data_IF_493174881127
#
_entry.id   IF_493174881127
#
_cell.length_a   1.000
_cell.length_b   1.000
_cell.length_c   1.000
_cell.angle_alpha   90.00
_cell.angle_beta   90.00
_cell.angle_gamma   90.00
#
_symmetry.space_group_name_H-M   'P 1'
#
loop_
_entity.id
_entity.type
_entity.pdbx_description
1 polymer ?
#
# COMPACT_ATOMS: atom_id res chain seq x y z
N UNK A 1 74.58 -1.12 -23.01
CA UNK A 1 73.79 -0.26 -23.40
C UNK A 1 72.31 -0.84 -23.52
N UNK A 2 71.62 -0.77 -22.75
CA UNK A 2 71.33 0.56 -21.99
C UNK A 2 70.82 1.59 -23.35
N UNK A 3 69.63 2.11 -23.51
CA UNK A 3 68.08 2.74 -22.23
C UNK A 3 67.39 3.20 -22.86
N UNK A 4 65.47 2.78 -22.30
CA UNK A 4 64.66 3.29 -22.33
C UNK A 4 64.18 3.81 -23.53
N UNK A 5 62.41 3.86 -24.12
CA UNK A 5 61.76 4.00 -23.05
C UNK A 5 60.26 3.73 -23.47
N UNK A 6 58.99 2.96 -23.08
CA UNK A 6 57.67 3.44 -23.07
C UNK A 6 57.45 3.08 -24.01
N UNK A 7 56.06 1.68 -23.59
CA UNK A 7 54.73 1.80 -23.62
C UNK A 7 54.15 1.13 -23.18
N UNK A 8 54.34 0.72 -21.70
CA UNK A 8 52.91 -0.26 -21.57
C UNK A 8 51.57 0.88 -20.90
N UNK A 9 50.65 0.35 -21.39
CA UNK A 9 49.41 1.03 -20.79
C UNK A 9 48.52 0.40 -21.23
N UNK A 10 47.70 -0.21 -20.19
CA UNK A 10 46.15 -0.33 -20.43
C UNK A 10 45.55 -1.27 -21.31
N UNK A 11 45.78 -2.49 -20.94
CA UNK A 11 44.38 -3.37 -20.63
C UNK A 11 43.31 -2.79 -19.62
N UNK A 12 42.22 -2.59 -20.40
CA UNK A 12 41.16 -2.05 -19.45
C UNK A 12 40.84 -4.00 -19.14
N UNK A 13 40.78 -4.23 -17.54
CA UNK A 13 40.11 -5.06 -16.71
C UNK A 13 39.09 -4.78 -16.63
N UNK A 14 38.00 -5.47 -17.51
CA UNK A 14 36.38 -4.69 -17.43
C UNK A 14 35.98 -5.97 -16.43
N UNK A 15 36.11 -5.98 -15.45
CA UNK A 15 35.67 -6.49 -13.96
C UNK A 15 34.13 -6.18 -14.25
N UNK A 16 33.54 -6.95 -14.37
CA UNK A 16 31.67 -7.01 -14.97
C UNK A 16 31.09 -5.92 -13.09
N UNK A 17 30.12 -5.08 -13.67
CA UNK A 17 29.91 -4.75 -12.73
C UNK A 17 28.92 -5.25 -11.23
N UNK A 18 28.23 -6.98 -11.73
CA UNK A 18 27.99 -7.90 -11.35
C UNK A 18 28.73 -8.74 -10.41
N UNK A 19 30.49 -8.89 -10.81
CA UNK A 19 31.46 -9.41 -9.98
C UNK A 19 31.85 -8.36 -9.24
N UNK A 20 31.84 -6.77 -9.19
CA UNK A 20 32.14 -6.01 -8.24
C UNK A 20 30.80 -5.79 -7.40
N UNK A 21 29.80 -6.01 -7.82
CA UNK A 21 28.74 -6.43 -6.88
C UNK A 21 28.84 -7.35 -6.13
N UNK A 22 29.12 -8.73 -6.42
CA UNK A 22 28.85 -10.16 -5.48
C UNK A 22 29.94 -9.96 -4.58
N UNK A 23 31.18 -9.06 -5.30
CA UNK A 23 32.75 -9.53 -4.61
C UNK A 23 31.87 -8.61 -3.51
N UNK A 24 31.60 -7.47 -3.78
CA UNK A 24 31.59 -6.46 -2.63
C UNK A 24 30.40 -7.05 -1.37
N UNK A 25 29.87 -7.30 -1.71
CA UNK A 25 28.36 -8.02 -1.09
C UNK A 25 29.09 -9.04 -0.59
N UNK A 26 29.82 -10.19 -0.79
CA UNK A 26 30.57 -11.05 0.26
C UNK A 26 31.42 -10.75 1.20
N UNK A 27 32.33 -9.58 0.68
CA UNK A 27 33.24 -9.15 1.65
C UNK A 27 32.59 -7.90 2.85
N UNK A 28 31.14 -7.50 2.27
CA UNK A 28 30.22 -6.86 3.08
C UNK A 28 30.56 -7.59 3.81
N UNK A 29 29.35 -8.67 3.73
CA UNK A 29 28.89 -9.92 4.64
C UNK A 29 29.91 -10.94 5.52
N UNK A 30 30.95 -11.15 4.94
CA UNK A 30 31.99 -11.79 5.94
C UNK A 30 32.91 -10.59 6.49
N UNK A 31 33.21 -9.57 6.33
CA UNK A 31 33.64 -8.44 7.23
C UNK A 31 32.55 -8.60 8.54
N UNK A 32 31.30 -8.28 8.07
CA UNK A 32 30.05 -8.09 9.20
C UNK A 32 30.21 -9.13 10.13
N UNK A 33 29.58 -10.57 9.70
CA UNK A 33 30.14 -11.87 10.25
C UNK A 33 31.72 -11.48 11.35
N UNK A 34 32.66 -11.31 11.02
CA UNK A 34 34.43 -11.27 11.32
C UNK A 34 33.89 -10.15 12.70
N UNK A 35 33.31 -8.61 12.15
CA UNK A 35 33.66 -7.51 13.20
C UNK A 35 32.31 -7.90 14.19
N UNK A 36 31.40 -8.35 14.00
CA UNK A 36 30.10 -9.09 15.04
C UNK A 36 31.22 -10.23 15.91
N UNK A 37 31.54 -11.13 15.35
CA UNK A 37 32.44 -11.75 16.29
C UNK A 37 33.58 -11.52 17.28
N UNK A 38 34.39 -10.53 16.82
CA UNK A 38 35.24 -9.45 17.51
C UNK A 38 34.75 -8.82 18.42
N UNK A 39 33.68 -8.12 18.05
CA UNK A 39 33.10 -6.37 18.47
C UNK A 39 32.50 -7.13 20.18
N UNK A 40 32.09 -8.68 20.24
CA UNK A 40 31.89 -8.89 21.53
C UNK A 40 33.26 -9.57 22.45
N UNK A 41 34.19 -9.26 21.98
CA UNK A 41 35.43 -9.30 22.98
C UNK A 41 36.33 -8.05 22.72
N UNK A 42 36.33 -7.08 22.47
CA UNK A 42 37.04 -5.55 22.34
C UNK A 42 35.89 -4.23 22.33
N UNK A 43 35.92 -3.61 22.84
CA UNK A 43 35.30 -2.63 22.92
C UNK A 43 35.47 -1.51 21.76
N UNK A 44 36.74 -1.25 21.70
CA UNK A 44 37.50 -0.51 20.62
C UNK A 44 36.91 -0.84 19.08
N UNK A 45 36.69 -1.89 18.96
CA UNK A 45 36.26 -2.10 17.34
C UNK A 45 34.76 -1.96 17.17
N UNK A 46 33.80 -1.64 17.84
CA UNK A 46 32.48 -0.44 17.83
C UNK A 46 32.90 0.26 17.36
N UNK A 47 33.95 1.06 17.63
CA UNK A 47 34.26 2.17 16.91
C UNK A 47 34.85 2.74 16.12
N UNK A 48 35.45 1.77 15.83
CA UNK A 48 36.05 1.55 13.74
C UNK A 48 34.82 1.09 13.40
N UNK A 49 33.96 0.27 13.58
CA UNK A 49 32.86 0.11 12.89
C UNK A 49 32.06 1.39 12.64
N UNK A 50 31.98 2.15 13.46
CA UNK A 50 30.88 3.36 13.37
C UNK A 50 31.94 4.12 12.52
N UNK A 51 33.25 4.51 12.40
CA UNK A 51 34.05 5.50 11.35
C UNK A 51 33.94 4.93 10.10
N UNK A 52 34.08 3.60 10.46
CA UNK A 52 33.81 2.86 8.70
C UNK A 52 32.57 3.18 8.31
N UNK A 53 31.47 3.27 9.01
CA UNK A 53 29.90 3.38 8.30
C UNK A 53 29.73 4.50 8.32
N UNK A 54 30.05 5.68 9.37
CA UNK A 54 30.21 6.94 8.65
C UNK A 54 31.02 7.58 7.59
N UNK A 55 32.42 7.00 7.80
CA UNK A 55 33.02 7.57 6.31
C UNK A 55 32.28 6.97 4.94
N UNK A 56 31.84 5.62 4.66
CA UNK A 56 31.16 5.10 3.54
C UNK A 56 29.84 5.63 3.20
N UNK A 57 29.10 6.75 4.51
CA UNK A 57 28.05 7.33 4.04
C UNK A 57 27.81 8.55 3.40
N UNK A 58 29.68 9.40 4.62
CA UNK A 58 30.01 10.44 4.13
C UNK A 58 30.57 10.72 2.08
N UNK A 59 31.07 9.57 1.70
CA UNK A 59 31.57 9.13 0.66
C UNK A 59 30.15 9.07 -0.46
N UNK A 60 29.06 8.33 -0.02
CA UNK A 60 28.04 7.95 -0.95
C UNK A 60 27.43 9.27 -1.35
N UNK A 61 27.31 10.19 0.35
CA UNK A 61 26.60 11.53 0.10
C UNK A 61 27.50 12.94 -0.72
N UNK A 62 28.93 12.60 -0.88
CA UNK A 62 29.58 13.44 -1.63
C UNK A 62 29.73 12.92 -3.33
N UNK A 63 29.41 11.74 -3.20
CA UNK A 63 29.18 10.94 -4.88
C UNK A 63 27.92 11.60 -5.17
N UNK A 64 26.90 11.98 -4.25
CA UNK A 64 25.42 12.36 -4.63
C UNK A 64 25.43 13.97 -5.04
N UNK A 65 26.80 14.57 -4.38
CA UNK A 65 26.88 16.04 -5.03
C UNK A 65 28.03 16.01 -6.16
N UNK A 66 28.58 15.55 -6.42
CA UNK A 66 29.67 15.33 -7.55
C UNK A 66 28.79 15.06 -8.66
N UNK A 67 28.02 14.72 -8.51
CA UNK A 67 27.12 13.93 -9.71
C UNK A 67 25.35 14.40 -10.10
N UNK A 68 25.32 15.31 -9.06
CA UNK A 68 24.12 16.13 -8.84
C UNK A 68 23.99 17.34 -9.72
N UNK A 69 24.79 17.62 -9.55
CA UNK A 69 25.85 19.21 -10.34
C UNK A 69 25.41 20.32 -11.39
N UNK A 70 24.29 19.27 -12.58
CA UNK A 70 23.85 19.84 -13.23
C UNK A 70 22.11 20.06 -13.53
N UNK A 71 21.61 20.32 -12.57
CA UNK A 71 19.80 20.71 -13.02
C UNK A 71 19.72 21.98 -12.21
N UNK A 72 19.09 23.43 -12.78
CA UNK A 72 19.54 24.88 -12.70
C UNK A 72 18.09 25.36 -11.76
N UNK A 73 18.75 25.95 -10.77
CA UNK A 73 18.40 26.57 -9.61
C UNK A 73 17.16 27.76 -9.54
N UNK A 74 16.15 26.75 -8.57
CA UNK A 74 14.77 27.16 -8.27
C UNK A 74 14.62 28.30 -7.72
N UNK A 75 14.46 29.47 -8.08
CA UNK A 75 13.81 31.09 -7.07
C UNK A 75 12.69 30.71 -6.45
N UNK A 76 12.98 31.17 -5.28
CA UNK A 76 11.57 31.82 -4.93
C UNK A 76 11.34 32.94 -5.36
N UNK A 77 10.24 33.62 -5.65
CA UNK A 77 9.17 34.42 -5.70
C UNK A 77 8.01 34.82 -5.97
N UNK A 78 7.06 35.18 -4.43
CA UNK A 78 5.50 35.40 -4.61
C UNK A 78 5.16 36.30 -5.72
N UNK A 79 3.59 35.74 -6.11
CA UNK A 79 2.79 36.43 -6.47
C UNK A 79 1.96 36.41 -7.90
N UNK A 80 0.39 36.19 -7.60
CA UNK A 80 -0.18 35.62 -8.69
C UNK A 80 -0.32 35.89 -10.24
N UNK A 81 -0.48 35.33 -11.14
CA UNK A 81 -1.05 35.82 -12.20
C UNK A 81 -0.84 34.39 -13.37
N UNK A 82 -2.63 34.40 -13.36
CA UNK A 82 -2.99 33.42 -14.73
C UNK A 82 -1.98 33.35 -15.82
N UNK A 83 -1.54 32.28 -16.63
CA UNK A 83 -1.37 31.96 -17.79
C UNK A 83 -0.32 30.57 -18.39
N UNK A 84 -1.52 29.57 -18.80
CA UNK A 84 -0.80 28.40 -18.81
C UNK A 84 -0.44 28.88 -20.36
N UNK A 85 1.02 27.73 -20.79
CA UNK A 85 1.83 27.39 -22.12
C UNK A 85 0.80 27.17 -22.68
N UNK A 86 0.66 27.57 -24.46
CA UNK A 86 0.03 27.22 -25.35
C UNK A 86 0.88 25.86 -25.59
N UNK A 87 0.45 24.54 -25.98
CA UNK A 87 1.02 23.37 -26.80
C UNK A 87 0.18 22.76 -27.09
N UNK A 88 -0.17 22.31 -28.40
CA UNK A 88 -1.10 21.38 -29.29
C UNK A 88 -1.85 20.05 -28.70
N UNK A 89 -3.08 20.17 -28.83
CA UNK A 89 -3.97 19.25 -29.59
C UNK A 89 -4.01 17.61 -29.04
N UNK A 90 -4.73 16.94 -28.07
CA UNK A 90 -5.30 16.03 -28.43
C UNK A 90 -6.37 15.52 -26.99
N UNK A 91 -6.47 16.31 -26.04
CA UNK A 91 -7.16 15.53 -24.69
C UNK A 91 -7.59 16.99 -23.79
N UNK A 92 -8.59 17.42 -24.63
CA UNK A 92 -9.56 18.36 -24.17
C UNK A 92 -10.71 17.90 -23.92
N UNK A 93 -11.29 16.98 -23.43
CA UNK A 93 -12.48 16.74 -22.39
C UNK A 93 -12.39 16.47 -21.27
N UNK A 94 -11.15 16.40 -20.45
CA UNK A 94 -11.06 16.00 -18.83
C UNK A 94 -10.26 17.25 -17.82
N UNK A 95 -9.82 18.42 -18.70
CA UNK A 95 -9.78 19.77 -17.50
C UNK A 95 -11.11 20.52 -17.14
N UNK A 96 -12.52 20.30 -17.76
CA UNK A 96 -13.00 21.11 -17.22
C UNK A 96 -13.90 20.80 -15.88
N UNK A 97 -13.81 19.47 -16.05
CA UNK A 97 -14.99 18.99 -15.28
C UNK A 97 -14.50 18.77 -13.72
N UNK A 98 -13.29 18.98 -13.33
CA UNK A 98 -12.38 19.29 -12.02
C UNK A 98 -12.41 20.65 -11.25
N UNK A 99 -12.58 21.45 -12.39
CA UNK A 99 -12.73 22.71 -11.64
C UNK A 99 -14.51 23.32 -11.47
N UNK A 100 -15.52 22.40 -11.80
CA UNK A 100 -16.35 22.73 -11.72
C UNK A 100 -16.92 23.30 -9.99
N UNK A 101 -17.89 23.89 -10.12
CA UNK A 101 -18.55 24.94 -8.46
C UNK A 101 -18.79 23.53 -7.85
N UNK A 102 -19.54 22.61 -8.43
CA UNK A 102 -20.13 21.45 -8.13
C UNK A 102 -18.89 20.18 -7.79
N UNK A 103 -17.70 20.25 -7.94
CA UNK A 103 -16.66 19.09 -7.76
C UNK A 103 -16.28 19.74 -6.67
N UNK A 104 -15.39 21.20 -6.49
CA UNK A 104 -15.61 21.88 -5.31
C UNK A 104 -16.31 21.79 -4.24
N UNK A 105 -17.68 21.83 -4.29
CA UNK A 105 -18.08 21.64 -3.09
C UNK A 105 -18.70 20.03 -2.66
N UNK A 106 -18.70 19.11 -3.46
CA UNK A 106 -18.81 17.57 -3.08
C UNK A 106 -17.47 17.57 -2.55
N UNK A 107 -15.88 17.51 -3.20
CA UNK A 107 -14.70 17.10 -2.83
C UNK A 107 -14.62 18.17 -0.61
N UNK A 108 -15.74 19.41 -0.94
CA UNK A 108 -15.36 20.08 0.20
C UNK A 108 -16.05 19.21 1.15
N UNK A 109 -17.48 18.47 0.96
CA UNK A 109 -18.35 18.35 1.96
C UNK A 109 -17.79 16.77 2.15
N UNK A 110 -17.48 16.12 1.08
CA UNK A 110 -16.30 14.71 1.49
C UNK A 110 -14.76 14.94 2.45
N UNK A 111 -14.76 16.19 2.51
CA UNK A 111 -13.41 16.22 3.10
C UNK A 111 -13.86 16.70 4.77
N UNK A 112 -14.93 17.23 4.86
CA UNK A 112 -15.60 17.69 6.05
C UNK A 112 -15.98 16.45 6.92
N UNK A 113 -16.57 15.09 5.69
CA UNK A 113 -16.90 14.10 6.49
C UNK A 113 -15.83 13.41 7.60
N UNK A 114 -14.79 13.26 6.79
CA UNK A 114 -13.64 12.69 7.52
C UNK A 114 -12.74 13.09 8.43
N UNK A 115 -13.02 14.42 8.64
CA UNK A 115 -12.66 15.62 10.01
C UNK A 115 -14.01 15.04 11.45
N UNK A 116 -15.51 15.09 10.98
CA UNK A 116 -15.94 15.39 12.03
C UNK A 116 -16.18 14.23 12.64
N UNK A 117 -16.12 13.42 14.07
CA UNK A 117 -16.28 12.61 14.91
C UNK A 117 -17.55 11.92 14.87
N UNK A 118 -17.74 10.28 14.41
CA UNK A 118 -19.46 9.99 14.31
C UNK A 118 -20.40 10.62 15.53
N UNK A 119 -19.73 11.00 16.61
CA UNK A 119 -20.75 10.96 17.95
C UNK A 119 -21.28 12.02 17.27
N UNK A 120 -20.79 13.50 16.54
CA UNK A 120 -21.58 14.41 16.42
C UNK A 120 -22.78 14.46 15.85
N UNK A 121 -23.53 15.29 15.72
CA UNK A 121 -25.04 14.85 14.58
C UNK A 121 -24.83 15.73 13.47
N UNK A 122 -23.56 16.52 13.56
CA UNK A 122 -23.07 17.36 12.51
C UNK A 122 -22.76 16.22 10.86
N UNK A 123 -21.93 14.88 11.71
CA UNK A 123 -21.38 13.78 10.84
C UNK A 123 -22.70 13.54 9.84
N UNK A 124 -23.68 13.04 10.45
CA UNK A 124 -24.70 12.44 9.96
C UNK A 124 -25.18 13.58 8.68
N UNK A 125 -25.43 14.73 9.68
CA UNK A 125 -26.33 16.20 8.23
C UNK A 125 -24.99 16.28 7.31
N UNK A 126 -24.06 16.17 7.15
CA UNK A 126 -22.93 16.15 6.30
C UNK A 126 -22.76 15.14 5.32
N UNK A 127 -22.65 13.81 6.09
CA UNK A 127 -22.73 12.90 4.87
C UNK A 127 -24.24 12.17 4.28
N UNK A 128 -25.42 13.02 4.57
CA UNK A 128 -26.14 13.23 3.99
C UNK A 128 -26.57 14.44 2.81
N UNK A 129 -25.48 15.04 3.05
CA UNK A 129 -25.71 16.15 2.09
C UNK A 129 -25.00 15.69 0.71
N UNK A 130 -23.60 14.78 1.12
CA UNK A 130 -22.62 14.37 0.62
C UNK A 130 -23.89 13.09 -0.42
N UNK A 131 -24.46 12.31 0.22
CA UNK A 131 -24.87 11.37 -0.39
C UNK A 131 -26.33 11.91 -1.61
N UNK A 132 -27.02 13.00 -0.73
CA UNK A 132 -27.71 14.17 -2.04
C UNK A 132 -27.13 14.55 -2.85
N UNK A 133 -26.04 15.35 -3.33
CA UNK A 133 -25.30 15.79 -3.99
C UNK A 133 -24.52 14.76 -5.14
N UNK A 134 -24.34 13.31 -4.78
CA UNK A 134 -23.77 12.14 -5.25
C UNK A 134 -25.00 11.94 -6.41
N UNK A 135 -26.63 11.63 -5.54
CA UNK A 135 -27.61 11.07 -5.94
C UNK A 135 -28.28 11.85 -7.10
N UNK A 136 -28.05 13.43 -6.75
CA UNK A 136 -28.81 14.68 -7.70
C UNK A 136 -27.47 14.14 -8.98
N UNK A 137 -26.12 14.38 -8.69
CA UNK A 137 -25.71 14.10 -10.06
C UNK A 137 -25.80 12.98 -10.82
N UNK A 138 -26.00 11.59 -10.07
CA UNK A 138 -26.73 10.27 -10.73
C UNK A 138 -27.87 10.81 -11.53
N UNK A 139 -28.99 10.94 -11.05
CA UNK A 139 -30.19 10.98 -11.65
C UNK A 139 -30.08 12.09 -12.61
N UNK A 140 -29.64 12.92 -12.77
CA UNK A 140 -29.37 14.24 -14.28
C UNK A 140 -28.95 13.73 -15.38
N UNK A 141 -28.36 12.17 -15.12
CA UNK A 141 -27.59 11.51 -16.00
C UNK A 141 -26.61 12.43 -17.35
N UNK A 142 -26.00 13.52 -16.43
CA UNK A 142 -25.45 14.14 -17.94
C UNK A 142 -23.91 13.35 -17.71
N UNK A 143 -23.15 13.42 -18.73
CA UNK A 143 -21.71 12.89 -18.79
C UNK A 143 -20.71 13.73 -18.04
N UNK A 144 -20.99 15.15 -17.64
CA UNK A 144 -20.11 15.93 -17.15
C UNK A 144 -20.66 15.75 -15.33
N UNK A 145 -21.38 15.48 -14.88
CA UNK A 145 -22.31 14.76 -13.40
C UNK A 145 -21.54 13.47 -13.43
N UNK A 146 -21.44 12.75 -14.05
CA UNK A 146 -21.11 11.33 -13.96
C UNK A 146 -19.32 11.57 -13.85
N UNK A 147 -18.88 12.09 -14.39
CA UNK A 147 -17.25 12.35 -14.14
C UNK A 147 -17.12 13.16 -13.33
N UNK A 148 -17.63 14.27 -12.77
CA UNK A 148 -18.02 14.94 -11.34
C UNK A 148 -17.81 13.92 -9.87
N UNK A 149 -18.51 13.07 -10.60
CA UNK A 149 -18.87 12.09 -9.32
C UNK A 149 -17.90 11.36 -9.13
N UNK A 150 -17.16 10.63 -10.42
CA UNK A 150 -15.98 9.45 -10.45
C UNK A 150 -14.85 10.45 -9.65
N UNK A 151 -14.68 11.20 -10.67
CA UNK A 151 -13.08 11.99 -10.10
C UNK A 151 -13.30 12.28 -8.46
N UNK A 152 -14.22 12.82 -7.72
CA UNK A 152 -14.49 13.38 -6.31
C UNK A 152 -14.44 12.31 -5.37
N UNK A 153 -15.31 11.40 -5.82
CA UNK A 153 -15.43 9.99 -4.98
C UNK A 153 -14.15 9.24 -4.68
N UNK A 154 -13.38 8.89 -6.32
CA UNK A 154 -11.92 8.27 -6.21
C UNK A 154 -10.77 8.97 -5.51
N UNK A 155 -10.89 10.50 -5.79
CA UNK A 155 -10.14 11.27 -4.81
C UNK A 155 -9.89 11.15 -3.44
N UNK A 156 -11.60 11.22 -3.06
CA UNK A 156 -12.14 10.95 -1.26
C UNK A 156 -11.75 9.47 -0.90
N UNK A 157 -11.46 8.74 -1.59
CA UNK A 157 -11.09 7.47 -1.25
C UNK A 157 -9.89 7.08 -1.28
N UNK A 158 -9.31 7.63 -2.36
CA UNK A 158 -7.63 7.55 -2.01
C UNK A 158 -7.44 8.44 -1.07
N UNK A 159 -7.86 9.92 -0.78
CA UNK A 159 -7.57 10.51 1.09
C UNK A 159 -8.04 9.79 1.81
N UNK A 160 -8.88 9.34 2.10
CA UNK A 160 -9.40 8.38 3.02
C UNK A 160 -8.51 7.15 3.42
N UNK A 161 -8.11 6.77 2.37
CA UNK A 161 -6.93 5.46 2.30
C UNK A 161 -5.86 5.92 3.04
N UNK A 162 -5.13 7.26 2.41
CA UNK A 162 -4.08 8.04 2.87
C UNK A 162 -3.88 8.23 4.61
N UNK A 163 -5.02 8.71 5.04
CA UNK A 163 -5.55 8.84 6.32
C UNK A 163 -5.41 7.64 7.60
N UNK A 164 -6.17 6.38 6.50
CA UNK A 164 -6.18 5.01 7.66
C UNK A 164 -4.71 4.85 7.67
N UNK A 165 -3.82 4.81 6.40
CA UNK A 165 -2.67 4.34 6.67
C UNK A 165 -2.04 5.38 7.59
N UNK A 166 -1.90 6.22 7.63
CA UNK A 166 -1.29 7.30 8.54
C UNK A 166 -1.57 7.24 10.16
N UNK A 167 -2.79 7.09 10.33
CA UNK A 167 -3.60 6.78 11.75
C UNK A 167 -2.93 5.32 12.14
N UNK A 168 -2.80 4.65 10.67
CA UNK A 168 -2.33 2.78 11.20
C UNK A 168 -0.70 3.19 11.93
N UNK A 169 -0.60 3.86 10.97
CA UNK A 169 1.56 4.31 11.36
C UNK A 169 1.52 4.75 12.58
N UNK A 170 0.83 5.80 12.98
CA UNK A 170 0.76 6.75 14.73
C UNK A 170 0.43 5.68 15.65
N UNK A 171 -0.53 4.68 15.20
CA UNK A 171 -0.80 3.86 16.83
C UNK A 171 -0.13 2.57 16.54
N UNK A 172 0.81 2.42 15.54
CA UNK A 172 2.12 1.65 15.91
C UNK A 172 3.43 2.26 16.53
N UNK A 173 3.62 3.60 16.47
CA UNK A 173 4.84 3.60 17.08
C UNK A 173 4.55 4.24 18.38
N UNK A 174 3.31 4.45 19.15
CA UNK A 174 2.79 4.33 20.38
C UNK A 174 3.18 3.66 21.31
N UNK A 175 3.05 2.00 20.50
CA UNK A 175 3.26 0.60 21.50
C UNK A 175 4.74 0.81 21.58
N UNK A 176 5.33 1.21 20.82
CA UNK A 176 6.73 1.07 21.03
C UNK A 176 7.75 1.64 21.90
N UNK A 177 6.99 2.89 22.52
CA UNK A 177 7.44 3.68 23.85
C UNK A 177 7.04 3.24 25.23
N UNK A 178 6.30 2.46 25.56
CA UNK A 178 5.91 1.87 26.17
C UNK A 178 6.09 0.39 27.23
N UNK A 179 6.63 -0.19 26.17
CA UNK A 179 6.41 -1.71 26.84
C UNK A 179 7.83 -2.42 26.73
N UNK A 180 8.90 -2.36 27.65
CA UNK A 180 10.03 -2.99 27.74
C UNK A 180 10.21 -4.46 27.40
N UNK A 181 11.44 -4.97 26.77
CA UNK A 181 11.67 -6.40 27.02
C UNK A 181 10.93 -7.18 26.47
N UNK A 182 10.57 -8.10 25.62
CA UNK A 182 9.87 -9.50 25.32
C UNK A 182 10.79 -10.09 23.87
N UNK A 183 11.15 -11.00 23.49
CA UNK A 183 11.75 -11.50 22.36
C UNK A 183 10.52 -11.88 21.22
N UNK A 184 10.70 -11.49 20.37
CA UNK A 184 9.94 -11.78 19.00
C UNK A 184 10.75 -12.07 17.39
N UNK A 185 11.22 -12.84 17.52
CA UNK A 185 12.52 -12.65 15.60
C UNK A 185 10.87 -12.46 14.79
N UNK A 186 11.25 -11.75 13.44
CA UNK A 186 10.39 -11.77 12.41
C UNK A 186 9.99 -10.29 12.27
N UNK A 187 9.55 -9.93 13.88
CA UNK A 187 9.29 -8.36 13.60
C UNK A 187 10.03 -7.02 13.27
N UNK A 188 11.31 -7.44 13.95
CA UNK A 188 12.27 -6.17 13.60
C UNK A 188 12.16 -6.33 11.78
N UNK A 189 12.14 -7.15 10.97
CA UNK A 189 12.28 -7.11 9.32
C UNK A 189 11.29 -5.83 8.75
N UNK A 190 10.08 -6.04 9.07
CA UNK A 190 8.95 -5.19 8.74
C UNK A 190 9.15 -3.91 8.94
N UNK A 191 9.30 -3.72 10.16
CA UNK A 191 9.73 -2.48 11.05
C UNK A 191 10.88 -1.57 10.59
N UNK A 192 11.88 -2.26 9.61
CA UNK A 192 12.88 -1.47 9.32
C UNK A 192 12.73 -1.36 7.47
N UNK A 193 11.64 -1.71 7.24
CA UNK A 193 11.39 -1.71 5.63
C UNK A 193 10.82 -0.76 5.89
N UNK A 194 10.08 -0.37 6.87
CA UNK A 194 8.99 0.80 7.20
C UNK A 194 10.08 1.96 7.23
N UNK A 195 11.26 2.16 7.68
CA UNK A 195 12.31 3.24 8.03
C UNK A 195 12.92 3.46 6.93
N UNK A 196 13.25 3.13 5.90
CA UNK A 196 13.42 3.28 4.45
C UNK A 196 12.69 4.14 3.22
N UNK A 197 11.53 4.00 3.58
CA UNK A 197 10.41 4.68 2.63
C UNK A 197 9.90 5.69 3.03
N UNK A 198 10.37 6.34 4.47
CA UNK A 198 9.85 7.21 5.40
C UNK A 198 11.25 8.22 4.92
N UNK A 199 12.26 7.97 4.14
CA UNK A 199 13.78 8.99 4.28
C UNK A 199 13.79 10.16 2.91
N UNK A 200 12.75 9.58 2.15
CA UNK A 200 12.91 10.25 0.69
C UNK A 200 12.05 11.08 0.32
N UNK A 201 10.80 11.12 1.29
CA UNK A 201 9.48 11.81 0.83
C UNK A 201 8.46 12.20 1.62
N UNK A 202 8.87 13.01 2.62
CA UNK A 202 8.72 13.96 3.38
C UNK A 202 9.06 15.20 4.38
N UNK A 203 9.70 16.15 3.95
CA UNK A 203 10.19 17.52 4.57
C UNK A 203 8.58 18.00 5.11
N UNK A 204 8.07 18.69 6.27
CA UNK A 204 7.27 19.23 6.26
C UNK A 204 6.07 19.48 6.91
N UNK A 205 5.80 18.62 7.84
CA UNK A 205 4.63 19.17 8.62
C UNK A 205 5.22 18.28 9.65
N UNK A 206 5.89 19.57 11.07
CA UNK A 206 5.93 19.17 12.46
C UNK A 206 5.10 20.79 13.16
N UNK A 207 4.37 21.24 13.21
CA UNK A 207 3.61 22.23 13.44
C UNK A 207 3.34 21.58 14.83
N UNK A 208 4.16 22.27 15.98
CA UNK A 208 3.51 22.61 16.71
C UNK A 208 2.56 23.10 17.58
N UNK A 209 1.56 22.59 18.45
CA UNK A 209 0.63 23.47 18.75
C UNK A 209 -0.34 22.79 20.07
N UNK A 210 0.18 22.78 21.40
CA UNK A 210 -0.69 22.61 22.88
C UNK A 210 -1.03 21.18 23.24
N UNK A 211 -0.46 21.23 24.12
CA UNK A 211 -0.60 20.09 25.36
C UNK A 211 -1.87 20.02 25.33
N UNK A 212 -3.05 19.19 25.29
CA UNK A 212 -4.04 18.88 26.23
C UNK A 212 -3.88 17.43 26.65
N UNK A 213 -4.21 17.55 28.13
CA UNK A 213 -4.25 16.37 29.14
C UNK A 213 -4.17 14.83 28.43
N UNK A 214 -3.56 14.07 28.67
CA UNK A 214 -3.84 12.64 28.40
C UNK A 214 -4.89 12.22 28.54
N UNK A 215 -5.81 11.94 27.73
CA UNK A 215 -7.21 10.98 27.60
C UNK A 215 -6.97 10.76 26.04
N UNK A 216 -6.41 10.07 25.73
CA UNK A 216 -6.15 9.81 24.17
C UNK A 216 -5.73 8.31 24.05
N UNK A 217 -5.92 7.32 24.71
CA UNK A 217 -5.72 5.72 24.20
C UNK A 217 -6.70 5.24 23.37
N UNK A 218 -8.15 5.55 23.47
CA UNK A 218 -9.19 5.47 22.78
C UNK A 218 -9.82 5.99 21.67
N UNK A 219 -9.05 7.27 21.70
CA UNK A 219 -9.67 8.00 20.47
C UNK A 219 -9.11 7.95 19.25
N UNK A 220 -7.92 7.34 19.33
CA UNK A 220 -7.55 6.82 17.91
C UNK A 220 -7.59 5.90 17.44
N UNK A 221 -8.25 4.90 17.76
CA UNK A 221 -8.47 3.29 17.29
C UNK A 221 -9.81 3.59 17.12
N UNK A 222 -10.72 4.73 17.74
CA UNK A 222 -12.14 4.97 17.10
C UNK A 222 -12.45 5.57 15.63
N UNK A 223 -10.63 6.64 15.27
CA UNK A 223 -10.75 7.25 14.43
C UNK A 223 -10.28 6.34 13.19
N UNK A 224 -9.39 5.49 13.02
CA UNK A 224 -9.22 4.81 12.23
C UNK A 224 -9.76 3.95 11.81
N UNK A 225 -11.11 3.26 12.98
CA UNK A 225 -12.32 2.30 12.68
C UNK A 225 -13.32 3.44 12.31
N UNK A 226 -13.15 4.26 12.14
CA UNK A 226 -14.63 5.76 11.37
C UNK A 226 -13.92 5.61 10.05
N UNK A 227 -12.70 5.79 9.06
CA UNK A 227 -11.90 5.54 8.32
C UNK A 227 -12.56 4.54 7.31
N UNK A 228 -12.23 3.37 8.24
CA UNK A 228 -12.63 2.23 7.51
C UNK A 228 -13.70 1.86 7.27
N UNK A 229 -14.88 2.78 8.08
CA UNK A 229 -16.18 2.58 7.49
C UNK A 229 -16.50 4.01 6.47
N UNK A 230 -15.88 4.63 6.50
CA UNK A 230 -16.03 5.51 5.55
C UNK A 230 -15.21 5.38 4.06
N UNK A 231 -14.35 4.49 3.66
CA UNK A 231 -13.96 3.99 3.10
C UNK A 231 -14.79 2.90 2.32
N UNK A 232 -14.91 2.13 3.40
CA UNK A 232 -16.31 0.96 2.60
C UNK A 232 -17.48 1.82 2.02
N UNK A 233 -17.88 2.61 2.79
CA UNK A 233 -19.34 3.82 2.27
C UNK A 233 -18.75 4.60 0.84
N UNK A 234 -17.79 4.70 0.68
CA UNK A 234 -17.08 5.19 -0.47
C UNK A 234 -16.75 4.38 -1.62
N UNK A 235 -16.19 3.54 -1.31
CA UNK A 235 -16.60 2.04 -2.36
C UNK A 235 -17.63 1.71 -2.93
N UNK A 236 -18.85 1.70 -1.77
CA UNK A 236 -20.39 1.40 -1.93
C UNK A 236 -20.78 2.40 -3.09
N UNK A 237 -20.29 3.52 -2.80
CA UNK A 237 -20.93 4.98 -4.16
C UNK A 237 -20.27 5.24 -4.65
N UNK A 238 -18.98 4.53 -5.21
CA UNK A 238 -18.44 4.45 -6.10
C UNK A 238 -19.04 3.15 -7.16
N UNK A 239 -19.45 2.11 -6.83
CA UNK A 239 -20.19 1.25 -7.27
C UNK A 239 -21.29 1.70 -7.87
N UNK A 240 -21.95 2.19 -6.97
CA UNK A 240 -23.52 2.88 -7.23
C UNK A 240 -23.37 3.96 -8.14
N UNK A 241 -22.48 4.42 -8.75
CA UNK A 241 -22.26 5.41 -9.83
C UNK A 241 -21.58 4.89 -11.28
N UNK A 242 -21.34 3.56 -10.91
CA UNK A 242 -20.96 2.51 -11.98
C UNK A 242 -19.52 2.51 -11.79
N UNK A 243 -18.60 2.76 -11.41
CA UNK A 243 -17.19 3.46 -11.03
C UNK A 243 -16.44 2.31 -10.24
N UNK A 244 -17.05 0.93 -9.94
CA UNK A 244 -16.34 0.37 -9.04
C UNK A 244 -15.21 -0.30 -8.84
N UNK A 245 -14.30 -0.26 -10.15
CA UNK A 245 -13.20 -0.65 -10.70
C UNK A 245 -12.09 0.41 -9.90
N UNK A 246 -12.53 1.93 -10.07
CA UNK A 246 -11.03 2.60 -9.17
C UNK A 246 -11.47 2.45 -7.63
N UNK A 247 -12.19 1.47 -7.44
CA UNK A 247 -12.16 1.46 -5.76
C UNK A 247 -11.19 -0.01 -5.32
N UNK A 248 -11.80 -1.29 -6.51
CA UNK A 248 -11.03 -2.32 -6.20
C UNK A 248 -9.52 -1.89 -6.70
N UNK A 249 -9.07 -1.01 -7.88
CA UNK A 249 -7.85 -0.96 -8.14
C UNK A 249 -7.02 -0.45 -7.35
N UNK A 250 -7.57 0.97 -6.57
CA UNK A 250 -6.27 1.56 -5.28
C UNK A 250 -6.64 0.92 -3.93
N UNK A 251 -7.47 -0.35 -3.66
CA UNK A 251 -7.66 -1.04 -2.70
C UNK A 251 -6.21 -2.24 -2.87
N UNK A 252 -6.71 -2.51 -4.04
CA UNK A 252 -5.37 -3.61 -4.45
C UNK A 252 -3.96 -3.00 -4.27
N UNK A 253 -3.85 -1.45 -4.88
CA UNK A 253 -2.60 -0.89 -4.68
C UNK A 253 -2.07 -0.47 -2.60
N UNK A 254 -2.79 -1.21 -2.18
CA UNK A 254 -2.63 -0.30 -0.97
C UNK A 254 -2.09 -1.33 0.13
N UNK A 255 -0.98 -1.88 -0.71
CA UNK A 255 -0.43 -2.76 -0.26
C UNK A 255 0.91 -2.77 1.78
N UNK A 256 0.81 -1.32 1.56
CA UNK A 256 1.58 -0.70 2.93
C UNK A 256 0.44 -0.77 3.79
N UNK A 257 -0.86 -0.20 3.89
CA UNK A 257 -2.27 -0.92 4.69
C UNK A 257 -2.39 -2.05 5.09
N UNK A 258 -2.18 -2.77 3.40
CA UNK A 258 -2.29 -4.56 3.80
C UNK A 258 -1.43 -4.90 5.00
N UNK A 259 -0.19 -4.54 4.91
CA UNK A 259 0.83 -5.19 5.55
C UNK A 259 1.10 -4.56 7.03
N UNK A 260 0.12 -3.11 7.16
CA UNK A 260 -0.16 -2.59 8.56
C UNK A 260 -1.45 -2.84 9.23
N UNK A 261 -2.27 -3.86 8.54
CA UNK A 261 -3.57 -4.34 8.88
C UNK A 261 -3.32 -5.48 9.49
N UNK A 262 -2.14 -6.12 9.74
CA UNK A 262 -1.97 -7.64 9.99
C UNK A 262 -1.52 -7.14 11.94
N UNK A 263 -1.09 -6.15 12.25
CA UNK A 263 -0.62 -5.71 12.78
C UNK A 263 -2.13 -4.53 14.00
N UNK A 264 -2.98 -4.53 13.55
CA UNK A 264 -4.02 -3.90 13.80
C UNK A 264 -4.38 -4.24 14.94
N UNK A 265 -5.68 -3.83 15.73
CA UNK A 265 -6.31 -4.23 16.41
C UNK A 265 -7.32 -5.17 15.88
N UNK A 266 -8.07 -6.32 16.97
CA UNK A 266 -9.27 -7.17 16.28
C UNK A 266 -10.31 -6.38 15.80
N UNK A 267 -10.93 -5.15 16.16
CA UNK A 267 -11.76 -4.29 15.73
C UNK A 267 -11.46 -3.85 14.62
N UNK A 268 -10.47 -2.89 14.57
CA UNK A 268 -9.83 -2.23 13.33
C UNK A 268 -9.86 -3.51 12.31
N UNK A 269 -8.97 -4.51 12.16
CA UNK A 269 -8.87 -5.90 11.45
C UNK A 269 -10.12 -6.14 11.07
N UNK A 270 -11.65 -6.33 11.70
CA UNK A 270 -12.89 -6.77 11.38
C UNK A 270 -13.20 -5.84 10.70
N UNK A 271 -13.17 -4.19 10.80
CA UNK A 271 -13.59 -3.28 9.80
C UNK A 271 -13.03 -3.52 8.62
N UNK A 272 -11.54 -3.59 7.93
CA UNK A 272 -10.68 -3.90 7.50
C UNK A 272 -10.89 -5.22 6.48
N UNK A 273 -11.13 -6.10 7.40
CA UNK A 273 -12.03 -7.20 6.13
C UNK A 273 -13.26 -7.18 5.64
N UNK A 274 -14.39 -6.51 6.35
CA UNK A 274 -15.35 -5.94 5.56
C UNK A 274 -15.09 -5.28 4.13
N UNK A 275 -13.72 -4.11 3.94
CA UNK A 275 -13.38 -3.54 3.03
C UNK A 275 -13.35 -4.41 1.78
N UNK A 276 -12.15 -5.11 2.66
CA UNK A 276 -11.74 -6.16 1.31
C UNK A 276 -12.96 -7.31 0.85
N UNK A 277 -13.84 -7.78 1.63
CA UNK A 277 -14.92 -8.73 1.55
C UNK A 277 -15.69 -7.90 0.09
N UNK A 278 -16.40 -6.93 0.76
CA UNK A 278 -16.89 -5.58 -0.22
C UNK A 278 -16.26 -5.72 -1.93
N UNK A 279 -14.95 -5.45 -1.76
CA UNK A 279 -13.95 -5.25 -3.17
C UNK A 279 -14.03 -6.35 -4.04
N UNK A 280 -13.59 -7.63 -2.74
CA UNK A 280 -13.59 -8.93 -3.73
C UNK A 280 -14.66 -9.54 -4.24
N UNK A 281 -16.05 -9.55 -3.80
CA UNK A 281 -17.38 -9.45 -4.60
C UNK A 281 -17.20 -8.31 -5.51
N UNK A 282 -16.93 -7.30 -5.52
CA UNK A 282 -16.93 -6.29 -6.28
C UNK A 282 -15.83 -6.47 -7.54
N UNK A 283 -15.10 -6.83 -7.35
CA UNK A 283 -14.16 -7.68 -8.31
C UNK A 283 -14.38 -8.95 -9.10
N UNK A 284 -15.28 -9.55 -8.07
CA UNK A 284 -16.19 -10.49 -9.50
C UNK A 284 -17.28 -10.01 -10.61
N UNK A 285 -17.89 -9.28 -10.03
CA UNK A 285 -18.83 -9.03 -10.32
C UNK A 285 -18.67 -7.68 -11.74
N UNK A 286 -17.54 -7.15 -11.57
CA UNK A 286 -16.91 -6.50 -13.00
C UNK A 286 -16.67 -7.68 -14.11
N UNK A 287 -16.30 -9.25 -13.64
CA UNK A 287 -15.93 -10.17 -14.15
C UNK A 287 -17.26 -10.75 -15.37
N UNK A 288 -18.40 -10.53 -14.66
CA UNK A 288 -19.20 -11.64 -15.33
C UNK A 288 -20.09 -10.37 -16.19
N UNK A 289 -19.41 -8.97 -16.43
CA UNK A 289 -20.45 -8.07 -17.06
C UNK A 289 -19.95 -7.38 -18.27
N UNK A 290 -18.61 -8.66 -18.87
CA UNK A 290 -18.35 -7.60 -19.84
C UNK A 290 -18.10 -8.94 -20.84
N UNK A 291 -18.20 -8.61 -22.36
CA UNK A 291 -17.86 -9.14 -23.23
C UNK A 291 -16.23 -8.92 -23.81
N UNK A 292 -15.80 -10.55 -24.55
CA UNK A 292 -14.59 -11.11 -24.66
C UNK A 292 -13.25 -9.63 -25.31
N UNK A 293 -13.45 -7.94 -25.30
CA UNK A 293 -13.21 -7.79 -26.97
C UNK A 293 -11.65 -6.81 -26.49
N UNK A 294 -11.38 -6.81 -25.51
CA UNK A 294 -9.57 -6.44 -24.96
C UNK A 294 -9.34 -6.39 -24.25
N UNK A 295 -8.06 -7.60 -24.94
CA UNK A 295 -6.60 -8.02 -24.19
C UNK A 295 -6.36 -7.39 -23.28
N UNK A 296 -5.77 -5.72 -23.40
CA UNK A 296 -5.25 -4.83 -22.68
C UNK A 296 -5.76 -4.53 -21.14
N UNK A 297 -7.51 -4.37 -21.01
CA UNK A 297 -8.15 -4.94 -20.12
C UNK A 297 -7.79 -5.80 -19.41
N UNK A 298 -8.01 -7.04 -20.29
CA UNK A 298 -7.81 -8.56 -19.17
C UNK A 298 -6.52 -8.21 -18.96
N UNK A 299 -5.19 -7.88 -18.92
CA UNK A 299 -4.23 -8.08 -18.31
C UNK A 299 -3.94 -7.20 -17.05
N UNK A 300 -4.46 -5.87 -17.16
CA UNK A 300 -4.60 -4.89 -16.09
C UNK A 300 -5.08 -5.21 -14.95
N UNK A 301 -6.75 -5.97 -15.21
CA UNK A 301 -7.76 -6.52 -14.49
C UNK A 301 -7.05 -7.79 -13.74
N UNK A 302 -5.91 -8.80 -14.33
CA UNK A 302 -5.11 -9.81 -13.72
C UNK A 302 -4.24 -9.34 -13.16
N UNK A 303 -3.66 -8.27 -13.36
CA UNK A 303 -2.56 -7.72 -12.51
C UNK A 303 -3.09 -7.10 -11.00
N UNK A 304 -4.61 -6.44 -11.61
CA UNK A 304 -5.00 -6.41 -9.68
C UNK A 304 -5.46 -6.80 -8.99
N UNK A 305 -5.95 -8.46 -9.86
CA UNK A 305 -6.45 -9.61 -9.11
C UNK A 305 -5.23 -10.11 -8.37
N UNK A 306 -3.92 -9.77 -8.78
CA UNK A 306 -3.23 -10.29 -8.25
C UNK A 306 -2.30 -9.82 -7.24
N UNK A 307 -2.31 -8.18 -7.47
CA UNK A 307 -2.33 -7.13 -5.45
C UNK A 307 -3.24 -7.60 -4.90
N UNK A 308 -4.01 -7.70 -5.31
CA UNK A 308 -5.51 -7.83 -4.33
C UNK A 308 -5.10 -9.31 -3.69
N UNK A 309 -4.92 -10.24 -4.25
CA UNK A 309 -4.86 -11.63 -3.70
C UNK A 309 -3.43 -11.76 -2.46
N UNK A 310 -2.52 -11.11 -3.06
CA UNK A 310 -0.94 -11.01 -2.91
C UNK A 310 -1.21 -10.08 -1.47
N UNK A 311 -2.06 -8.68 -1.43
CA UNK A 311 -2.01 -7.61 -0.34
C UNK A 311 -2.82 -8.21 0.49
N UNK A 312 -4.03 -8.47 0.29
CA UNK A 312 -5.53 -8.81 1.34
C UNK A 312 -5.78 -10.22 2.18
N UNK A 313 -5.01 -11.03 1.07
CA UNK A 313 -5.20 -12.47 1.55
C UNK A 313 -4.65 -12.36 2.90
N UNK A 314 -3.77 -12.39 3.60
CA UNK A 314 -3.00 -12.38 4.50
C UNK A 314 -3.74 -12.05 5.52
N UNK A 315 -4.57 -10.82 5.60
CA UNK A 315 -5.59 -10.27 6.50
C UNK A 315 -6.79 -10.84 6.94
N UNK A 316 -7.51 -11.75 5.72
CA UNK A 316 -8.26 -12.86 5.22
C UNK A 316 -7.69 -13.79 6.51
N UNK A 317 -6.79 -13.65 6.28
CA UNK A 317 -6.36 -15.58 7.30
C UNK A 317 -6.01 -15.14 8.63
N UNK A 318 -5.39 -14.01 9.14
CA UNK A 318 -4.85 -13.81 10.25
C UNK A 318 -6.16 -12.88 11.35
N UNK A 319 -7.24 -12.20 10.53
CA UNK A 319 -8.36 -11.46 11.29
C UNK A 319 -8.85 -12.49 12.32
N UNK A 320 -9.08 -11.76 13.62
CA UNK A 320 -9.68 -12.70 14.19
C UNK A 320 -11.24 -12.77 14.16
N UNK A 321 -11.82 -13.90 14.13
CA UNK A 321 -13.02 -13.88 14.00
C UNK A 321 -14.17 -13.68 14.99
N UNK A 322 -13.62 -12.81 16.00
CA UNK A 322 -14.19 -11.97 16.71
C UNK A 322 -15.34 -13.55 17.79
N UNK A 323 -14.78 -13.19 19.01
CA UNK A 323 -15.65 -14.20 19.73
C UNK A 323 -17.09 -13.63 20.15
N UNK A 324 -17.57 -12.66 20.39
CA UNK A 324 -18.66 -12.02 20.97
C UNK A 324 -19.54 -11.71 20.21
N UNK A 325 -18.81 -11.43 18.68
CA UNK A 325 -19.33 -10.42 17.26
C UNK A 325 -18.81 -11.21 16.34
N UNK A 326 -19.21 -12.37 14.76
CA UNK A 326 -19.01 -12.57 14.31
C UNK A 326 -18.58 -11.30 13.29
N UNK A 327 -17.20 -10.68 12.73
CA UNK A 327 -17.46 -9.87 12.03
C UNK A 327 -18.10 -9.96 10.45
N UNK A 328 -18.04 -11.05 9.95
CA UNK A 328 -18.67 -11.87 9.12
C UNK A 328 -19.64 -13.25 9.02
N UNK A 329 -20.79 -13.00 9.18
CA UNK A 329 -21.75 -13.90 9.17
C UNK A 329 -21.29 -15.30 8.03
N UNK A 330 -21.38 -16.67 8.69
CA UNK A 330 -20.80 -17.89 7.88
C UNK A 330 -21.43 -17.82 6.46
N UNK A 331 -22.17 -17.16 5.63
CA UNK A 331 -22.99 -17.29 4.57
C UNK A 331 -21.91 -16.17 3.63
N UNK A 332 -21.49 -15.39 4.19
CA UNK A 332 -20.95 -13.99 3.94
C UNK A 332 -19.72 -14.63 3.96
N UNK A 333 -18.87 -15.52 4.79
CA UNK A 333 -17.64 -16.30 4.77
C UNK A 333 -17.12 -17.43 3.42
N UNK A 334 -18.43 -18.30 3.68
CA UNK A 334 -18.68 -19.29 2.12
C UNK A 334 -18.57 -18.41 0.87
N UNK A 335 -19.44 -17.44 0.86
CA UNK A 335 -19.47 -16.26 -0.30
C UNK A 335 -18.26 -16.28 -0.77
N UNK A 336 -17.36 -15.24 0.18
CA UNK A 336 -16.17 -15.08 -0.36
C UNK A 336 -14.83 -16.16 -0.23
N UNK A 337 -14.99 -17.09 0.26
CA UNK A 337 -14.34 -18.22 -0.09
C UNK A 337 -14.34 -18.91 -1.15
N UNK A 338 -15.72 -18.54 -2.01
CA UNK A 338 -15.75 -18.93 -3.15
C UNK A 338 -15.56 -18.34 -4.50
N UNK A 339 -15.72 -16.87 -3.67
CA UNK A 339 -14.48 -15.63 -4.52
C UNK A 339 -13.42 -15.64 -5.23
N UNK A 340 -13.29 -15.99 -4.01
CA UNK A 340 -11.38 -15.90 -3.65
C UNK A 340 -11.22 -17.29 -4.61
N UNK A 341 -11.80 -18.28 -4.39
CA UNK A 341 -11.56 -19.98 -5.27
C UNK A 341 -11.29 -19.57 -6.99
N UNK A 342 -12.68 -18.75 -7.01
CA UNK A 342 -12.82 -18.18 -8.54
C UNK A 342 -12.03 -17.59 -9.07
N UNK A 343 -11.55 -16.67 -8.78
CA UNK A 343 -10.22 -15.51 -8.52
C UNK A 343 -9.21 -16.13 -9.04
N UNK A 344 -8.63 -17.04 -8.05
CA UNK A 344 -7.34 -17.74 -8.33
C UNK A 344 -7.35 -18.36 -9.36
N UNK A 345 -8.16 -19.15 -9.74
CA UNK A 345 -8.45 -20.14 -10.70
C UNK A 345 -8.18 -19.70 -11.79
N UNK A 346 -8.51 -18.52 -12.44
CA UNK A 346 -8.31 -17.53 -13.15
C UNK A 346 -6.86 -17.48 -13.43
N UNK A 347 -6.13 -16.73 -12.68
CA UNK A 347 -4.53 -17.24 -12.87
C UNK A 347 -3.84 -17.66 -13.49
N UNK A 348 -2.70 -17.18 -14.07
CA UNK A 348 -1.76 -18.08 -14.44
C UNK A 348 -1.45 -19.27 -13.78
N UNK A 349 -0.89 -20.81 -13.91
CA UNK A 349 -0.34 -21.53 -12.97
C UNK A 349 0.99 -21.08 -12.14
N UNK A 350 1.53 -20.36 -12.51
CA UNK A 350 2.91 -19.54 -11.58
C UNK A 350 2.40 -18.64 -10.58
N UNK A 351 1.34 -17.93 -10.53
CA UNK A 351 0.53 -16.96 -10.23
C UNK A 351 -0.17 -17.98 -8.88
N UNK A 352 -1.03 -18.49 -9.54
CA UNK A 352 -1.64 -19.51 -8.18
C UNK A 352 -0.83 -20.44 -7.44
N UNK A 353 0.53 -20.61 -8.11
CA UNK A 353 1.22 -21.10 -6.88
C UNK A 353 1.32 -20.39 -5.45
N UNK A 354 2.04 -19.33 -6.52
CA UNK A 354 2.07 -17.97 -5.26
C UNK A 354 1.28 -17.15 -4.14
N UNK A 355 -0.31 -17.48 -5.10
CA UNK A 355 -0.90 -17.19 -4.07
C UNK A 355 -1.34 -18.13 -2.93
N UNK A 356 -1.47 -19.07 -3.92
CA UNK A 356 -2.09 -20.83 -2.58
C UNK A 356 -0.14 -20.88 -1.66
N UNK A 357 0.83 -20.27 -2.37
CA UNK A 357 1.52 -20.67 -0.93
C UNK A 357 1.56 -19.20 0.07
N UNK A 358 1.50 -18.12 -0.52
CA UNK A 358 0.69 -16.89 0.72
C UNK A 358 -0.42 -17.32 1.46
N UNK A 359 -1.59 -18.01 0.96
CA UNK A 359 -2.54 -18.25 1.55
C UNK A 359 -1.75 -19.42 2.97
N UNK A 360 -1.22 -20.40 2.50
CA UNK A 360 -1.13 -21.81 2.88
C UNK A 360 0.32 -21.75 4.55
N UNK A 361 0.87 -20.36 3.86
CA UNK A 361 1.97 -19.57 5.01
C UNK A 361 0.77 -18.77 6.06
N UNK A 362 0.14 -18.13 5.37
CA UNK A 362 -0.95 -17.40 6.60
C UNK A 362 -2.20 -18.13 7.45
N UNK A 363 -2.45 -18.99 6.79
CA UNK A 363 -3.20 -20.03 7.20
C UNK A 363 -2.73 -20.48 8.02
N UNK A 364 -1.61 -21.40 7.97
CA UNK A 364 -0.83 -22.18 9.02
C UNK A 364 -0.54 -21.10 10.02
N UNK A 365 -0.15 -20.12 10.07
CA UNK A 365 0.45 -19.55 10.94
C UNK A 365 -0.55 -18.85 12.29
N UNK A 366 -1.87 -18.98 11.69
CA UNK A 366 -2.78 -18.16 12.54
C UNK A 366 -3.56 -19.25 13.22
N UNK A 367 -3.09 -19.94 14.56
CA UNK A 367 -3.83 -20.58 14.96
C UNK A 367 -5.60 -20.83 15.58
N UNK A 368 -5.71 -19.29 15.32
CA UNK A 368 -7.47 -18.99 16.02
C UNK A 368 -8.06 -18.65 15.07
N UNK A 369 -7.66 -18.88 13.51
CA UNK A 369 -8.70 -18.61 12.28
C UNK A 369 -8.27 -19.75 11.57
N UNK A 370 -9.13 -20.67 11.02
CA UNK A 370 -9.47 -21.82 10.26
C UNK A 370 -10.02 -21.03 8.73
N UNK A 371 -10.08 -19.64 8.98
CA UNK A 371 -10.69 -18.99 7.81
C UNK A 371 -9.49 -18.10 6.81
N UNK A 372 -9.71 -18.07 5.28
CA UNK A 372 -10.46 -18.65 4.96
C UNK A 372 -9.36 -19.86 4.12
N UNK A 373 -10.44 -21.03 4.19
CA UNK A 373 -10.22 -22.46 3.71
C UNK A 373 -10.22 -23.05 2.47
N UNK A 374 -8.95 -22.69 1.83
CA UNK A 374 -8.63 -22.63 0.50
C UNK A 374 -7.92 -24.08 0.01
N UNK A 375 -8.50 -25.39 1.07
CA UNK A 375 -7.61 -26.62 0.92
C UNK A 375 -7.98 -27.04 -0.18
N UNK A 376 -9.80 -27.16 -0.52
CA UNK A 376 -9.56 -27.75 -1.90
C UNK A 376 -9.31 -27.84 -2.89
N UNK A 377 -9.20 -25.86 -3.12
CA UNK A 377 -8.04 -25.19 -4.43
C UNK A 377 -6.74 -25.84 -4.59
N UNK A 378 -6.35 -25.60 -2.86
CA UNK A 378 -4.72 -26.40 -3.33
C UNK A 378 -4.62 -27.33 -3.55
N UNK A 379 -5.02 -28.54 -3.20
CA UNK A 379 -4.82 -29.96 -3.64
C UNK A 379 -5.61 -30.26 -5.06
N UNK A 380 -6.39 -29.61 -5.63
CA UNK A 380 -6.80 -29.46 -7.01
C UNK A 380 -5.76 -28.74 -7.99
N UNK A 381 -4.68 -27.80 -7.48
CA UNK A 381 -3.74 -27.17 -8.61
C UNK A 381 -2.47 -28.46 -7.75
N UNK A 382 -2.39 -28.81 -7.10
CA UNK A 382 -1.47 -30.06 -6.55
C UNK A 382 -1.73 -31.07 -7.42
N UNK A 383 -2.74 -31.90 -7.67
CA UNK A 383 -3.17 -32.71 -8.99
C UNK A 383 -2.90 -32.09 -10.28
N UNK A 384 -3.07 -30.93 -10.25
CA UNK A 384 -2.78 -30.26 -11.93
C UNK A 384 -1.35 -30.15 -12.02
N UNK A 385 -0.64 -29.69 -11.16
CA UNK A 385 1.04 -29.31 -11.26
C UNK A 385 1.50 -30.84 -11.26
N UNK A 386 0.99 -32.00 -10.56
CA UNK A 386 1.50 -33.28 -11.17
C UNK A 386 1.46 -33.42 -12.23
N UNK A 387 0.38 -33.59 -13.10
CA UNK A 387 -0.08 -34.05 -14.14
C UNK A 387 0.84 -33.21 -15.33
N UNK A 388 1.41 -31.63 -15.13
CA UNK A 388 1.90 -30.87 -15.68
C UNK A 388 3.29 -31.35 -15.60
N UNK A 389 3.90 -32.22 -14.82
CA UNK A 389 5.42 -32.48 -14.48
C UNK A 389 5.37 -33.81 -15.19
N UNK A 390 3.96 -34.02 -15.51
CA UNK A 390 4.40 -36.21 -16.00
C UNK A 390 4.29 -35.77 -17.82
N UNK A 391 3.99 -34.86 -17.85
CA UNK A 391 3.71 -34.57 -19.26
C UNK A 391 5.14 -34.29 -20.28
N UNK A 392 5.88 -33.75 -19.27
CA UNK A 392 7.33 -33.46 -19.57
C UNK A 392 8.35 -34.24 -19.54
#
# INVERSE_FOLDING_TARGET
MEVEMDMMENLPSTISPLLLRSMASSVFTYADKLFINLAEKFKPFEIIRYVLITSFLFFLRLLSFLFLSDLPPKSQSHVYTFNPPKSNDRYLIGSGVSDSGIARALSQVLSIVNDIPVSSRKYAIVRSLAEGLIEENRREDAEGLREVNRAVLSSAFSRTLSYLEAAMVELGQDRIGHDGAGPAPVQYWVKRALRVVRSVGDGVWAKEGSGAVREDVNRSGNSAEKLAAELLWLAQKLVDCGFGEEAVERWASASNLASLSLLAEPRLQGSLVKVSTFLFKQARDMEMALDETEEFYEESRRETKMKMLTSWLPLLCRASNGTDMPVLSINEKAELEKVLEETIELLDHEEQEQVLSLWLHHFAYCSSSDWPNLHALYCRWCTNSRKLLLLH
#
